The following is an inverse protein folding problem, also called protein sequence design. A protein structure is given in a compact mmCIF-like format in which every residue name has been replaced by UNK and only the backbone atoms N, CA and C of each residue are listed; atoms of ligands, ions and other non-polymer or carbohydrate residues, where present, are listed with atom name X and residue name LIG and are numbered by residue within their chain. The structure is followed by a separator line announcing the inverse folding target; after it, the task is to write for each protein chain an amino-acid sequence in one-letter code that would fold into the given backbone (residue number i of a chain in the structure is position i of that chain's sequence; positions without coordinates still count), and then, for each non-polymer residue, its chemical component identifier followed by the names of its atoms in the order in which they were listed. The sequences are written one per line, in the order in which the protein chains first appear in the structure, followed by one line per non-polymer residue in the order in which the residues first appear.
data_IF_023658897358
#
_entry.id   IF_023658897358
#
_cell.length_a   1.000
_cell.length_b   1.000
_cell.length_c   1.000
_cell.angle_alpha   90.00
_cell.angle_beta   90.00
_cell.angle_gamma   90.00
#
_symmetry.space_group_name_H-M   'P 1'
#
loop_
_entity.id
_entity.type
_entity.pdbx_description
1 polymer ?
#
# COMPACT_ATOMS: atom_id res chain seq x y z
N UNK A 1 33.40 32.01 10.37
CA UNK A 1 33.34 31.69 11.79
C UNK A 1 32.72 30.44 11.37
N UNK A 2 32.92 29.08 11.93
CA UNK A 2 31.85 28.19 12.31
C UNK A 2 30.93 28.18 13.39
N UNK A 3 29.57 28.29 13.08
CA UNK A 3 28.47 28.48 14.06
C UNK A 3 28.84 26.60 14.95
N UNK A 4 29.16 27.10 16.27
CA UNK A 4 29.28 26.11 17.10
C UNK A 4 28.27 25.62 17.97
N UNK A 5 27.02 24.94 17.46
CA UNK A 5 25.90 23.99 17.96
C UNK A 5 27.04 24.01 19.20
N UNK A 6 25.88 24.15 20.03
CA UNK A 6 25.72 24.52 21.80
C UNK A 6 25.21 23.09 22.52
N UNK A 7 25.45 23.15 23.72
CA UNK A 7 24.97 21.64 24.00
C UNK A 7 23.45 21.54 23.85
N UNK A 8 23.23 22.60 24.41
CA UNK A 8 21.30 22.52 24.00
C UNK A 8 21.21 22.08 23.50
N UNK A 9 21.17 22.86 21.84
CA UNK A 9 20.73 22.33 20.51
C UNK A 9 20.94 20.76 20.63
N UNK A 10 22.28 20.09 20.62
CA UNK A 10 22.12 18.87 21.01
C UNK A 10 21.88 17.90 21.46
N UNK A 11 21.10 18.63 22.54
CA UNK A 11 20.16 17.89 23.48
C UNK A 11 18.48 18.18 23.07
N UNK A 12 18.02 19.31 22.39
CA UNK A 12 16.66 19.34 21.72
C UNK A 12 16.99 18.52 20.74
N UNK A 13 17.85 17.68 20.00
CA UNK A 13 17.87 17.24 18.90
C UNK A 13 17.76 15.52 19.05
N UNK A 14 18.31 15.30 20.19
CA UNK A 14 18.69 14.07 20.43
C UNK A 14 17.48 13.69 21.00
N UNK A 15 16.22 15.06 22.12
CA UNK A 15 14.95 14.49 22.34
C UNK A 15 13.79 14.44 21.37
N UNK A 16 14.35 15.25 20.01
CA UNK A 16 13.33 15.13 19.14
C UNK A 16 13.55 13.73 18.20
N UNK A 17 14.81 13.51 18.44
CA UNK A 17 14.66 12.01 17.31
C UNK A 17 14.43 10.88 18.39
N UNK A 18 14.27 10.73 19.95
CA UNK A 18 13.76 10.08 20.81
C UNK A 18 12.01 10.42 21.05
N UNK A 19 11.82 11.30 20.69
CA UNK A 19 10.09 11.51 20.76
C UNK A 19 9.79 10.56 19.25
N UNK A 20 10.26 10.79 18.27
CA UNK A 20 10.50 10.17 16.55
C UNK A 20 10.85 8.87 16.27
N UNK A 21 11.97 7.94 17.58
CA UNK A 21 12.12 6.87 17.68
C UNK A 21 10.90 5.57 18.26
N UNK A 22 10.41 6.55 19.19
CA UNK A 22 8.49 5.58 19.53
C UNK A 22 7.69 5.86 18.19
N UNK A 23 7.65 5.43 17.29
CA UNK A 23 6.61 5.50 16.68
C UNK A 23 5.43 4.89 17.39
N UNK A 24 4.16 5.96 17.15
CA UNK A 24 2.94 5.49 18.12
C UNK A 24 2.80 3.96 17.56
N UNK A 25 2.63 3.03 18.78
CA UNK A 25 2.16 1.71 18.67
C UNK A 25 1.17 1.81 18.79
N UNK A 26 -0.48 0.92 18.26
CA UNK A 26 -1.61 0.57 18.44
C UNK A 26 -1.80 0.11 19.70
N UNK A 27 -2.43 0.78 20.82
CA UNK A 27 -3.06 -1.03 21.65
C UNK A 27 -3.20 -1.54 21.31
N UNK A 28 -3.72 -2.78 22.10
CA UNK A 28 -4.39 -3.99 21.47
C UNK A 28 -5.39 -3.40 21.68
N UNK A 29 -6.57 -2.62 21.90
CA UNK A 29 -7.92 -2.71 21.33
C UNK A 29 -7.52 -1.77 20.05
N UNK A 30 -7.03 -1.11 19.69
CA UNK A 30 -6.82 -0.20 18.44
C UNK A 30 -6.37 -1.07 17.56
N UNK A 31 -5.84 -2.13 17.44
CA UNK A 31 -5.50 -3.21 16.68
C UNK A 31 -6.45 -3.79 16.51
N UNK A 32 -7.43 -4.17 17.26
CA UNK A 32 -8.32 -5.17 17.15
C UNK A 32 -9.54 -4.39 16.09
N UNK A 33 -9.82 -2.89 16.71
CA UNK A 33 -10.80 -2.14 15.96
C UNK A 33 -9.93 -1.93 14.54
N UNK A 34 -9.15 -2.08 14.04
CA UNK A 34 -8.46 -1.69 12.37
C UNK A 34 -8.28 -2.91 12.23
N UNK A 35 -8.16 -4.26 12.70
CA UNK A 35 -7.86 -5.14 12.04
C UNK A 35 -10.04 -5.73 11.52
N UNK A 36 -10.95 -5.47 11.99
CA UNK A 36 -12.04 -5.75 12.23
C UNK A 36 -12.37 -4.76 11.14
N UNK A 37 -12.36 -3.66 10.69
CA UNK A 37 -12.34 -2.72 9.83
C UNK A 37 -11.49 -2.81 8.60
N UNK A 38 -10.11 -3.35 8.65
CA UNK A 38 -9.49 -4.04 7.38
C UNK A 38 -10.00 -5.51 6.98
N UNK A 39 -10.49 -6.17 7.53
CA UNK A 39 -11.92 -7.59 7.57
C UNK A 39 -13.16 -7.14 6.37
N UNK A 40 -13.44 -6.19 7.25
CA UNK A 40 -15.01 -5.95 6.31
C UNK A 40 -14.74 -5.47 5.17
N UNK A 41 -13.49 -4.34 4.87
CA UNK A 41 -13.18 -3.71 3.51
C UNK A 41 -12.55 -5.39 2.76
N UNK A 42 -11.85 -6.12 3.15
CA UNK A 42 -11.57 -6.89 2.40
C UNK A 42 -11.94 -8.09 1.55
N UNK A 43 -13.54 -8.68 2.17
CA UNK A 43 -13.99 -8.88 1.95
C UNK A 43 -15.48 -8.42 1.02
N UNK A 44 -15.22 -7.20 0.90
CA UNK A 44 -16.32 -6.12 0.57
C UNK A 44 -15.54 -6.83 -1.07
N UNK A 45 -16.75 -7.02 -2.18
CA UNK A 45 -16.91 -7.54 -3.08
C UNK A 45 -17.00 -6.14 -4.34
N UNK A 46 -16.20 -6.50 -5.31
CA UNK A 46 -16.24 -5.33 -6.29
C UNK A 46 -16.06 -6.27 -7.49
N UNK A 47 -16.94 -5.69 -8.24
CA UNK A 47 -17.26 -6.33 -10.15
C UNK A 47 -16.67 -5.11 -10.80
N UNK A 48 -14.80 -5.91 -11.04
CA UNK A 48 -14.29 -4.79 -11.65
C UNK A 48 -14.62 -5.44 -13.51
N UNK A 49 -14.08 -4.75 -14.54
CA UNK A 49 -14.04 -4.90 -15.56
C UNK A 49 -12.85 -4.03 -16.40
N UNK A 50 -12.17 -4.43 -17.39
CA UNK A 50 -11.66 -3.24 -17.69
C UNK A 50 -11.29 -2.18 -18.41
N UNK A 51 -10.54 -1.29 -17.53
CA UNK A 51 -10.62 0.19 -18.20
C UNK A 51 -11.22 0.70 -16.59
N UNK A 52 -11.82 0.35 -16.08
CA UNK A 52 -12.10 0.52 -14.29
C UNK A 52 -10.79 1.27 -13.68
N UNK A 53 -11.25 2.62 -13.08
CA UNK A 53 -10.02 3.63 -12.02
C UNK A 53 -10.18 2.42 -10.76
N UNK A 54 -8.75 2.16 -10.23
CA UNK A 54 -9.17 1.37 -9.22
C UNK A 54 -7.64 2.01 -8.50
N UNK A 55 -8.22 2.20 -6.57
CA UNK A 55 -7.26 2.62 -5.58
C UNK A 55 -7.28 1.65 -4.62
N UNK A 56 -5.64 1.37 -4.12
CA UNK A 56 -5.92 0.39 -2.52
C UNK A 56 -7.06 0.74 -1.79
N UNK A 57 -7.50 -0.47 -1.60
CA UNK A 57 -8.56 -0.12 0.08
C UNK A 57 -7.88 0.22 0.96
N UNK A 58 -7.92 1.08 2.31
CA UNK A 58 -7.42 1.76 2.89
C UNK A 58 -7.03 0.79 4.06
N UNK A 59 -5.72 0.52 4.28
CA UNK A 59 -4.87 -0.14 5.14
C UNK A 59 -4.81 -1.88 4.45
N UNK A 60 -4.48 -1.54 3.66
CA UNK A 60 -4.72 -3.15 2.35
C UNK A 60 -3.92 -3.10 1.61
N UNK A 61 -2.60 -2.29 0.95
CA UNK A 61 -1.97 -2.29 0.49
C UNK A 61 -0.39 -3.12 0.65
N UNK A 62 0.03 -4.26 0.22
CA UNK A 62 1.11 -5.31 0.19
C UNK A 62 1.63 -5.05 -0.77
N UNK A 63 1.84 -4.21 -1.74
CA UNK A 63 2.83 -3.94 -3.34
C UNK A 63 3.27 -2.92 -2.63
N UNK A 64 4.65 -2.73 -3.55
CA UNK A 64 5.49 -1.24 -3.81
C UNK A 64 4.56 -0.42 -4.64
N UNK A 65 4.23 -0.55 -5.82
CA UNK A 65 2.92 0.26 -6.74
C UNK A 65 1.77 -0.06 -6.82
N UNK A 66 0.88 0.49 -7.18
CA UNK A 66 0.98 2.28 -7.25
C UNK A 66 0.88 2.57 -5.87
N UNK A 67 1.50 3.94 -5.66
CA UNK A 67 1.39 4.38 -4.11
C UNK A 67 -0.33 4.70 -3.36
N UNK A 68 -0.83 4.63 -2.35
CA UNK A 68 -2.23 4.63 -1.96
C UNK A 68 -3.02 5.40 -3.11
N UNK A 69 -2.47 6.51 -2.89
CA UNK A 69 -3.24 7.91 -3.53
C UNK A 69 -3.20 7.88 -4.84
N UNK A 70 -2.29 6.89 -5.58
CA UNK A 70 -2.13 6.76 -6.94
C UNK A 70 -3.02 5.49 -7.44
N UNK A 71 -3.56 6.31 -8.59
CA UNK A 71 -4.80 5.39 -9.65
C UNK A 71 -4.15 4.47 -10.51
N UNK A 72 -4.66 3.19 -10.17
CA UNK A 72 -4.28 2.12 -11.34
C UNK A 72 -5.55 1.79 -12.23
N UNK A 73 -5.24 1.56 -13.69
CA UNK A 73 -6.37 1.18 -14.43
C UNK A 73 -6.29 -0.42 -14.26
N UNK A 74 -7.55 -0.97 -14.52
CA UNK A 74 -8.12 -2.29 -14.78
C UNK A 74 -7.70 -2.84 -16.25
N UNK A 75 -5.93 -3.59 -16.45
CA UNK A 75 -6.37 -4.43 -17.52
C UNK A 75 -6.80 -5.36 -18.16
N UNK A 76 -6.72 -6.28 -16.84
CA UNK A 76 -7.94 -7.45 -17.36
C UNK A 76 -8.11 -8.04 -15.81
N UNK A 77 -9.24 -9.08 -16.03
CA UNK A 77 -9.95 -9.43 -14.67
C UNK A 77 -9.74 -11.04 -15.07
N UNK A 78 -8.93 -11.82 -14.29
CA UNK A 78 -8.40 -12.98 -14.54
C UNK A 78 -10.09 -13.77 -14.16
N UNK A 79 -10.06 -14.84 -15.02
CA UNK A 79 -10.97 -15.83 -14.78
C UNK A 79 -10.76 -16.92 -13.51
N UNK A 80 -9.45 -17.22 -14.04
CA UNK A 80 -8.51 -18.40 -12.65
C UNK A 80 -7.27 -17.07 -11.79
N UNK A 81 -7.65 -17.27 -10.55
CA UNK A 81 -6.38 -16.72 -9.90
C UNK A 81 -4.70 -17.23 -10.27
N UNK A 82 -4.11 -16.59 -10.96
CA UNK A 82 -2.79 -16.60 -10.77
C UNK A 82 -1.65 -16.99 -9.11
N UNK A 83 -1.17 -17.84 -8.67
CA UNK A 83 -0.54 -17.60 -7.26
C UNK A 83 0.92 -17.49 -7.27
N UNK A 84 1.02 -16.63 -6.97
CA UNK A 84 2.42 -15.81 -6.65
C UNK A 84 3.65 -16.75 -5.91
N UNK A 85 4.46 -16.82 -6.72
CA UNK A 85 5.67 -17.83 -6.82
C UNK A 85 6.70 -17.83 -5.77
N UNK A 86 6.54 -16.82 -4.85
CA UNK A 86 6.97 -16.41 -3.57
C UNK A 86 7.33 -17.61 -3.08
N UNK A 87 8.40 -18.62 -2.22
CA UNK A 87 8.32 -19.77 -1.94
C UNK A 87 8.23 -19.71 -0.24
N UNK A 88 8.70 -18.34 0.49
CA UNK A 88 8.46 -18.71 1.85
C UNK A 88 6.82 -18.10 2.33
N UNK A 89 6.02 -19.13 3.86
CA UNK A 89 5.48 -18.98 4.00
C UNK A 89 4.97 -17.85 5.10
N UNK A 90 6.63 -17.15 5.25
CA UNK A 90 6.67 -15.81 6.18
C UNK A 90 6.28 -15.09 5.61
N UNK A 91 6.36 -14.93 4.43
CA UNK A 91 5.85 -13.44 3.48
C UNK A 91 5.07 -13.51 2.82
N UNK A 92 3.52 -12.34 3.15
CA UNK A 92 2.76 -12.19 2.98
C UNK A 92 1.92 -12.44 1.62
N UNK A 93 3.00 -12.27 0.38
CA UNK A 93 2.84 -12.99 -0.78
C UNK A 93 2.45 -14.19 -1.60
N UNK A 94 2.80 -15.09 -0.57
CA UNK A 94 2.89 -16.67 -0.43
C UNK A 94 1.42 -17.46 -1.08
N UNK A 95 1.62 -17.57 -1.90
CA UNK A 95 -0.14 -18.12 -2.70
C UNK A 95 -0.71 -17.12 -2.66
N UNK A 96 -0.66 -15.79 -2.66
CA UNK A 96 -1.50 -15.04 -3.15
C UNK A 96 -2.30 -15.06 -4.38
N UNK A 97 -3.33 -15.06 -4.14
CA UNK A 97 -4.70 -15.26 -5.53
C UNK A 97 -4.60 -13.47 -6.19
N UNK A 98 -3.71 -13.65 -7.25
CA UNK A 98 -3.50 -12.73 -7.89
C UNK A 98 -4.38 -12.88 -8.88
N UNK A 99 -5.88 -11.63 -9.00
CA UNK A 99 -6.76 -12.23 -9.97
C UNK A 99 -7.27 -10.68 -10.94
N UNK A 100 -6.40 -9.80 -10.57
CA UNK A 100 -6.46 -8.68 -11.37
C UNK A 100 -5.19 -8.78 -12.31
N UNK A 101 -4.86 -8.11 -13.05
CA UNK A 101 -3.67 -6.82 -14.40
C UNK A 101 -4.33 -5.52 -14.26
N UNK A 102 -3.24 -5.00 -13.33
CA UNK A 102 -3.58 -3.71 -13.22
C UNK A 102 -2.24 -2.72 -14.05
N UNK A 103 -2.41 -1.99 -14.65
CA UNK A 103 -1.59 -0.72 -15.07
C UNK A 103 -1.52 0.28 -14.35
N UNK A 104 0.05 0.70 -13.89
CA UNK A 104 -0.30 1.89 -13.28
C UNK A 104 1.17 2.74 -14.06
N UNK A 105 1.25 4.23 -14.01
CA UNK A 105 1.97 5.29 -14.41
C UNK A 105 3.05 5.14 -13.23
N UNK A 106 4.14 5.37 -13.32
CA UNK A 106 5.85 5.28 -13.01
C UNK A 106 6.55 6.43 -13.18
N UNK A 107 6.77 7.00 -12.39
CA UNK A 107 7.64 8.35 -12.68
C UNK A 107 9.00 7.74 -12.67
N UNK A 108 9.96 7.92 -13.81
CA UNK A 108 11.38 7.60 -13.64
C UNK A 108 11.68 8.88 -14.19
N UNK A 109 12.72 9.69 -13.29
CA UNK A 109 13.29 10.89 -13.92
C UNK A 109 12.13 11.93 -14.33
N UNK A 110 12.06 12.31 -15.71
CA UNK A 110 10.83 13.26 -16.16
C UNK A 110 10.26 13.37 -17.01
N UNK A 111 9.67 11.33 -17.23
CA UNK A 111 8.99 10.56 -17.89
C UNK A 111 8.05 9.75 -17.18
N UNK A 112 6.92 9.86 -17.17
CA UNK A 112 6.03 8.46 -17.05
C UNK A 112 6.03 7.53 -17.71
N UNK A 113 6.79 6.64 -17.14
CA UNK A 113 6.62 4.85 -17.76
C UNK A 113 4.59 4.40 -17.44
N UNK A 114 3.90 3.43 -18.59
CA UNK A 114 3.29 2.89 -18.35
C UNK A 114 3.49 1.32 -17.85
N UNK A 115 3.73 0.80 -16.22
CA UNK A 115 4.19 -0.21 -16.58
C UNK A 115 2.80 -1.04 -15.84
N UNK A 116 2.77 -3.02 -15.94
CA UNK A 116 2.09 -3.59 -15.98
C UNK A 116 2.02 -4.64 -14.64
N UNK A 117 1.46 -4.72 -13.48
CA UNK A 117 0.95 -5.85 -12.96
C UNK A 117 0.43 -6.72 -12.18
N UNK A 118 0.31 -8.00 -11.58
CA UNK A 118 -0.65 -8.61 -11.40
C UNK A 118 -0.66 -8.31 -9.74
N UNK A 119 -2.51 -8.51 -9.56
CA UNK A 119 -2.79 -8.55 -8.21
C UNK A 119 -3.86 -8.92 -7.60
N UNK A 120 -3.99 -9.16 -6.13
CA UNK A 120 -5.35 -9.10 -5.81
C UNK A 120 -6.20 -8.22 -5.21
N UNK A 121 -7.23 -8.54 -6.71
CA UNK A 121 -8.25 -7.94 -5.97
C UNK A 121 -9.32 -7.31 -5.06
N UNK A 122 -9.47 -8.38 -4.48
CA UNK A 122 -9.92 -7.88 -3.56
C UNK A 122 -9.43 -6.52 -2.46
N UNK A 123 -8.35 -6.36 -2.51
CA UNK A 123 -7.33 -5.32 -1.99
C UNK A 123 -7.67 -4.10 -2.67
N UNK A 124 -8.54 -3.81 -3.34
CA UNK A 124 -8.86 -2.82 -4.53
C UNK A 124 -10.25 -2.49 -4.54
N UNK A 125 -10.65 -1.05 -4.28
CA UNK A 125 -11.94 -0.20 -4.74
C UNK A 125 -11.81 0.57 -5.67
N UNK A 126 -13.26 0.57 -6.92
CA UNK A 126 -13.22 2.11 -7.61
C UNK A 126 -13.56 3.05 -6.42
N UNK A 127 -13.08 4.28 -6.66
CA UNK A 127 -13.40 5.53 -6.08
C UNK A 127 -13.96 6.42 -7.86
N UNK A 128 -15.43 6.51 -7.16
CA UNK A 128 -16.04 7.35 -8.08
C UNK A 128 -15.51 8.63 -8.47
N UNK A 129 -15.09 9.22 -9.64
CA UNK A 129 -14.29 10.87 -9.41
C UNK A 129 -15.16 11.41 -9.38
N UNK A 130 -15.44 12.38 -7.96
CA UNK A 130 -15.84 13.58 -7.96
C UNK A 130 -15.49 14.70 -9.02
#
# INVERSE_FOLDING_TARGET
MAEVISQEDLKQIIETIQKNKTKPSLTPEEKIKKLSACFERYNEKNEFKPGDIVFWKENLKNRRLPNYDEPSIVLEVLKEPIYDSVPDSGNSSFKEPLTLKLGTLLLEGNENRFVAFYYDGQRFCTRESN
#
